data_IF_277490823327
#
_entry.id   IF_277490823327
#
_cell.length_a   1.000
_cell.length_b   1.000
_cell.length_c   1.000
_cell.angle_alpha   90.00
_cell.angle_beta   90.00
_cell.angle_gamma   90.00
#
_symmetry.space_group_name_H-M   'P 1'
#
loop_
_entity.id
_entity.type
_entity.pdbx_description
1 polymer ?
#
# COMPACT_ATOMS: atom_id res chain seq x y z
N UNK A 1 15.07 18.14 -59.23
CA UNK A 1 15.24 16.92 -58.70
C UNK A 1 15.43 17.04 -56.63
N UNK A 2 14.06 16.15 -56.83
CA UNK A 2 13.81 16.08 -55.20
C UNK A 2 14.52 17.11 -54.28
N UNK A 3 13.31 17.46 -53.09
CA UNK A 3 13.29 17.19 -51.52
C UNK A 3 14.57 17.52 -50.69
N UNK A 4 14.69 18.56 -49.50
CA UNK A 4 13.43 18.69 -48.76
C UNK A 4 13.76 19.80 -47.79
N UNK A 5 13.33 21.04 -47.32
CA UNK A 5 13.47 21.69 -46.25
C UNK A 5 13.28 21.21 -45.00
N UNK A 6 13.97 21.05 -44.16
CA UNK A 6 14.67 20.62 -42.97
C UNK A 6 15.06 21.77 -42.35
N UNK A 7 14.25 22.32 -41.31
CA UNK A 7 14.29 23.24 -40.25
C UNK A 7 15.56 23.21 -39.22
N UNK A 8 15.96 24.54 -39.68
CA UNK A 8 17.70 24.78 -38.89
C UNK A 8 17.43 24.47 -37.40
N UNK A 9 16.28 24.03 -36.77
CA UNK A 9 15.87 24.04 -35.37
C UNK A 9 16.54 22.61 -34.40
N UNK A 10 16.66 21.53 -35.17
CA UNK A 10 17.39 20.53 -34.75
C UNK A 10 19.03 20.29 -34.92
N UNK A 11 19.55 20.72 -35.55
CA UNK A 11 21.35 20.74 -35.39
C UNK A 11 21.79 21.33 -34.06
N UNK A 12 21.08 22.39 -33.66
CA UNK A 12 21.45 23.35 -32.34
C UNK A 12 21.30 22.49 -30.63
N UNK A 13 20.69 21.36 -30.73
CA UNK A 13 20.29 20.40 -29.69
C UNK A 13 21.24 19.32 -29.32
N UNK A 14 21.58 19.06 -30.70
CA UNK A 14 22.54 17.68 -30.39
C UNK A 14 23.77 18.22 -30.45
N UNK A 15 24.39 19.31 -30.73
CA UNK A 15 26.15 19.71 -30.54
C UNK A 15 26.19 20.65 -29.32
N UNK A 16 24.51 20.76 -28.44
CA UNK A 16 24.76 21.01 -27.22
C UNK A 16 25.46 20.09 -26.00
N UNK A 17 25.15 18.59 -26.57
CA UNK A 17 25.37 17.57 -25.85
C UNK A 17 26.62 16.64 -25.81
N UNK A 18 27.40 17.28 -27.05
CA UNK A 18 28.69 16.52 -27.24
C UNK A 18 30.09 17.55 -26.26
N UNK A 19 29.41 18.55 -26.10
CA UNK A 19 30.56 19.29 -25.41
C UNK A 19 31.27 19.77 -24.26
N UNK A 20 29.63 19.18 -23.26
CA UNK A 20 30.18 19.08 -21.77
C UNK A 20 30.04 17.61 -21.60
N UNK A 21 31.36 17.35 -21.11
CA UNK A 21 31.69 15.43 -21.13
C UNK A 21 30.97 15.25 -19.60
N UNK A 22 29.95 16.00 -19.04
CA UNK A 22 29.11 15.36 -18.08
C UNK A 22 28.23 13.80 -18.16
N UNK A 23 29.01 13.04 -17.72
CA UNK A 23 28.66 11.67 -17.95
C UNK A 23 27.97 12.18 -16.18
N UNK A 24 26.47 12.37 -15.86
CA UNK A 24 26.12 12.20 -14.79
C UNK A 24 27.02 11.21 -14.06
N UNK A 25 27.76 12.38 -12.55
CA UNK A 25 28.31 11.81 -11.77
C UNK A 25 28.06 10.34 -11.09
N UNK A 26 29.24 9.32 -11.04
CA UNK A 26 29.08 8.29 -10.63
C UNK A 26 28.26 8.58 -9.31
N UNK A 27 27.49 7.88 -8.28
CA UNK A 27 27.41 8.31 -7.20
C UNK A 27 28.73 7.99 -6.03
N UNK A 28 29.25 8.66 -5.32
CA UNK A 28 30.23 7.89 -4.52
C UNK A 28 29.82 6.76 -3.90
N UNK A 29 30.84 6.23 -3.67
CA UNK A 29 30.81 4.75 -3.09
C UNK A 29 29.89 4.51 -2.13
N UNK A 30 29.49 5.48 -1.06
CA UNK A 30 29.50 5.49 0.39
C UNK A 30 27.55 5.63 -0.64
N UNK A 31 27.10 6.62 -1.36
CA UNK A 31 25.53 6.52 -1.87
C UNK A 31 25.46 5.64 -2.48
N UNK A 32 26.13 4.54 -3.15
CA UNK A 32 25.85 3.48 -3.93
C UNK A 32 25.53 2.49 -2.69
N UNK A 33 26.21 2.30 -1.86
CA UNK A 33 26.34 1.22 -0.41
C UNK A 33 25.03 1.45 0.06
N UNK A 34 25.02 2.81 0.68
CA UNK A 34 24.09 3.31 1.11
C UNK A 34 22.04 3.07 0.48
N UNK A 35 22.63 2.76 -1.19
CA UNK A 35 20.95 2.61 -1.65
C UNK A 35 21.13 0.80 -1.86
N UNK A 36 22.29 0.37 -2.00
CA UNK A 36 22.09 -1.32 -1.65
C UNK A 36 21.79 -1.67 -0.32
N UNK A 37 21.84 -1.44 0.87
CA UNK A 37 21.40 -1.55 1.77
C UNK A 37 19.76 -1.10 1.95
N UNK A 38 19.67 0.07 1.33
CA UNK A 38 17.66 0.58 1.44
C UNK A 38 17.33 -0.92 0.63
N UNK A 39 17.83 -1.22 -0.72
CA UNK A 39 17.44 -2.27 -1.10
C UNK A 39 16.86 -3.70 -0.28
N UNK A 40 17.71 -3.87 0.22
CA UNK A 40 18.14 -4.70 0.58
C UNK A 40 16.92 -4.81 2.64
N UNK A 41 16.57 -3.84 2.76
CA UNK A 41 15.60 -3.70 4.02
C UNK A 41 14.28 -3.56 3.28
N UNK A 42 14.09 -2.92 2.38
CA UNK A 42 12.96 -3.40 1.33
C UNK A 42 12.41 -4.76 1.31
N UNK A 43 13.59 -5.22 0.67
CA UNK A 43 12.79 -6.73 0.62
C UNK A 43 12.72 -7.56 1.18
N UNK A 44 13.20 -7.52 2.49
CA UNK A 44 13.17 -8.11 3.66
C UNK A 44 12.05 -7.47 4.39
N UNK A 45 11.66 -6.50 4.57
CA UNK A 45 10.09 -5.76 4.42
C UNK A 45 9.16 -6.30 3.70
N UNK A 46 9.52 -6.25 2.38
CA UNK A 46 8.25 -7.25 1.65
C UNK A 46 8.14 -8.64 1.48
N UNK A 47 8.72 -9.32 2.49
CA UNK A 47 9.03 -11.00 3.05
C UNK A 47 8.16 -10.91 4.12
N UNK A 48 8.54 -9.78 5.13
CA UNK A 48 7.93 -10.29 6.39
C UNK A 48 6.35 -9.43 5.98
N UNK A 49 6.13 -8.83 4.85
CA UNK A 49 4.81 -8.82 4.69
C UNK A 49 3.91 -9.50 4.34
N UNK A 50 4.49 -10.92 3.32
CA UNK A 50 4.35 -11.98 2.91
C UNK A 50 3.65 -12.66 3.52
N UNK A 51 4.85 -13.14 4.77
CA UNK A 51 4.93 -14.21 5.91
C UNK A 51 3.30 -13.74 6.65
N UNK A 52 3.43 -12.47 6.96
CA UNK A 52 2.04 -11.88 7.84
C UNK A 52 1.02 -12.57 7.22
N UNK A 53 0.81 -11.96 5.68
CA UNK A 53 -0.30 -11.96 4.84
C UNK A 53 -0.68 -13.29 4.46
N UNK A 54 -0.18 -14.15 4.64
CA UNK A 54 0.05 -15.70 5.11
C UNK A 54 -0.65 -16.72 5.84
N UNK A 55 -0.85 -15.51 7.12
CA UNK A 55 -1.18 -16.47 8.35
C UNK A 55 -2.83 -16.22 8.09
N UNK A 56 -3.10 -17.95 8.60
CA UNK A 56 -5.04 -18.05 8.66
C UNK A 56 -5.76 -16.54 8.87
N UNK A 57 -5.55 -15.56 9.84
CA UNK A 57 -6.60 -14.56 9.93
C UNK A 57 -6.43 -13.71 9.36
N UNK A 58 -5.17 -13.48 8.25
CA UNK A 58 -4.84 -12.54 7.02
C UNK A 58 -5.22 -12.63 6.10
N UNK A 59 -5.67 -14.16 5.49
CA UNK A 59 -5.94 -14.29 4.34
C UNK A 59 -6.93 -13.82 3.54
N UNK A 60 -7.90 -13.28 4.21
CA UNK A 60 -9.91 -12.93 4.21
C UNK A 60 -9.20 -11.49 4.60
N UNK A 61 -9.85 -10.52 3.88
CA UNK A 61 -10.04 -9.14 4.24
C UNK A 61 -10.91 -9.04 5.62
N UNK A 62 -10.66 -8.34 6.41
CA UNK A 62 -10.51 -7.83 7.75
C UNK A 62 -12.38 -7.37 7.71
N UNK A 63 -12.62 -6.53 6.97
CA UNK A 63 -14.17 -6.08 7.03
C UNK A 63 -15.21 -6.82 6.20
N UNK A 64 -14.53 -7.27 5.09
CA UNK A 64 -15.81 -8.30 4.34
C UNK A 64 -15.76 -9.66 4.03
N UNK A 65 -14.66 -10.13 4.69
CA UNK A 65 -14.18 -11.70 4.88
C UNK A 65 -13.86 -12.03 3.14
N UNK A 66 -13.76 -11.45 2.39
CA UNK A 66 -13.01 -11.83 0.66
C UNK A 66 -11.86 -11.99 0.87
N UNK A 67 -11.41 -13.22 0.76
CA UNK A 67 -10.49 -13.60 -0.40
C UNK A 67 -8.95 -12.91 -0.91
N UNK A 68 -7.94 -12.99 -0.14
CA UNK A 68 -7.26 -12.28 -0.72
C UNK A 68 -6.71 -10.64 -0.23
N UNK A 69 -6.48 -10.27 0.59
CA UNK A 69 -6.44 -8.30 1.09
C UNK A 69 -4.64 -8.12 0.17
N UNK A 70 -5.48 -7.19 -0.33
CA UNK A 70 -4.22 -6.37 -1.16
C UNK A 70 -3.57 -5.29 -0.43
N UNK A 71 -4.45 -4.59 1.03
CA UNK A 71 -3.74 -3.36 1.51
C UNK A 71 -4.05 -3.51 3.03
N UNK A 72 -3.16 -2.83 3.80
CA UNK A 72 -2.79 -2.83 5.01
C UNK A 72 -3.86 -1.50 5.79
N UNK A 73 -4.69 -1.46 6.61
CA UNK A 73 -5.17 -0.33 7.14
C UNK A 73 -4.22 0.02 8.64
N UNK A 74 -3.07 1.36 8.44
CA UNK A 74 -2.07 1.46 9.33
C UNK A 74 -2.92 1.93 10.28
N UNK A 75 -3.97 2.67 10.38
CA UNK A 75 -4.61 3.22 11.31
C UNK A 75 -4.80 1.75 12.62
N UNK A 76 -5.78 1.05 12.34
CA UNK A 76 -5.78 -0.40 13.13
C UNK A 76 -4.37 -1.49 13.14
N UNK A 77 -3.99 -1.62 12.45
CA UNK A 77 -3.26 -2.90 11.84
C UNK A 77 -3.67 -3.54 11.42
N UNK A 78 -4.74 -3.86 10.43
CA UNK A 78 -5.45 -4.66 9.03
C UNK A 78 -4.83 -4.89 8.26
N UNK A 79 -5.54 -6.26 7.82
CA UNK A 79 -5.30 -6.35 6.19
C UNK A 79 -6.68 -6.51 5.60
N UNK A 80 -6.57 -5.38 4.38
CA UNK A 80 -7.83 -5.29 3.87
C UNK A 80 -7.59 -5.46 2.58
N UNK A 81 -9.36 -5.74 1.37
CA UNK A 81 -9.32 -5.55 0.10
C UNK A 81 -9.05 -4.34 -0.32
N UNK A 82 -8.99 -4.07 -1.64
CA UNK A 82 -8.88 -2.95 -1.95
C UNK A 82 -10.48 -1.89 -2.32
N UNK A 83 -11.95 -3.01 -2.29
CA UNK A 83 -12.91 -2.13 -2.14
C UNK A 83 -12.55 -1.20 -0.51
N UNK A 84 -12.60 -2.00 0.13
CA UNK A 84 -12.51 -1.69 1.71
C UNK A 84 -11.51 -0.50 1.98
N UNK A 85 -10.34 -0.44 1.24
CA UNK A 85 -9.48 0.35 1.72
C UNK A 85 -10.53 2.15 0.83
N UNK A 86 -10.47 1.61 0.06
CA UNK A 86 -11.30 2.69 -0.57
C UNK A 86 -12.74 3.58 0.57
N UNK A 87 -13.55 2.57 0.76
CA UNK A 87 -14.59 2.87 2.13
C UNK A 87 -13.67 3.86 3.18
N UNK A 88 -12.81 3.05 3.71
CA UNK A 88 -11.96 3.47 4.89
C UNK A 88 -11.56 4.83 4.59
N UNK A 89 -11.17 5.05 3.36
CA UNK A 89 -10.32 6.57 3.32
C UNK A 89 -11.80 7.69 3.45
N UNK A 90 -12.78 7.21 3.01
CA UNK A 90 -13.48 8.50 3.22
C UNK A 90 -14.83 8.23 4.27
N UNK A 91 -13.92 7.47 5.63
CA UNK A 91 -14.55 7.05 6.75
C UNK A 91 -14.30 8.91 7.69
N UNK A 92 -14.71 9.47 8.55
CA UNK A 92 -13.97 10.41 9.30
C UNK A 92 -14.26 10.27 10.64
N UNK A 93 -12.66 10.14 11.22
CA UNK A 93 -11.10 10.53 10.37
C UNK A 93 -11.05 9.38 9.10
N UNK A 94 -10.23 10.06 8.17
CA UNK A 94 -10.00 8.91 7.15
C UNK A 94 -8.89 7.82 7.65
N UNK A 95 -9.08 6.77 7.11
CA UNK A 95 -7.99 5.45 7.79
C UNK A 95 -6.55 5.44 6.63
N UNK A 96 -5.89 5.41 7.44
CA UNK A 96 -4.20 5.42 6.83
C UNK A 96 -4.21 4.58 5.92
N UNK A 97 -4.41 3.88 5.11
CA UNK A 97 -4.59 2.57 4.06
C UNK A 97 -3.22 2.59 2.98
N UNK A 98 -2.14 1.19 2.61
CA UNK A 98 -1.25 1.13 2.65
C UNK A 98 -1.50 -0.02 1.28
N UNK A 99 -0.83 -0.06 0.32
CA UNK A 99 -0.80 -1.44 -0.68
C UNK A 99 0.24 -2.11 -0.56
N UNK A 100 -0.08 -3.53 -0.08
CA UNK A 100 0.89 -4.64 0.18
C UNK A 100 2.19 -4.41 -0.85
N UNK A 101 1.78 -4.45 -2.18
CA UNK A 101 2.81 -5.16 -3.48
C UNK A 101 3.45 -3.69 -3.49
N UNK A 102 2.99 -2.40 -3.22
CA UNK A 102 3.09 -0.93 -3.80
C UNK A 102 3.56 -0.01 -3.41
N UNK A 103 3.97 -0.19 -2.27
CA UNK A 103 4.13 0.92 -0.87
C UNK A 103 5.16 -0.07 -0.50
N UNK A 104 6.75 1.30 -0.12
CA UNK A 104 7.74 0.98 1.01
C UNK A 104 7.22 1.17 2.10
N UNK A 105 7.17 0.46 3.08
CA UNK A 105 6.91 0.32 4.45
C UNK A 105 8.43 0.39 5.53
N UNK A 106 8.37 1.40 6.70
CA UNK A 106 8.98 1.65 7.51
C UNK A 106 9.25 0.15 7.99
N UNK A 107 10.53 0.27 8.91
CA UNK A 107 10.81 -0.70 9.69
C UNK A 107 9.61 -1.00 11.15
N UNK A 108 9.15 0.50 11.78
CA UNK A 108 8.03 0.74 12.33
C UNK A 108 6.59 0.28 12.08
N UNK A 109 6.55 0.61 10.88
CA UNK A 109 5.19 0.05 10.39
C UNK A 109 5.31 -1.38 10.60
N UNK A 110 6.51 -2.04 9.31
CA UNK A 110 6.25 -3.71 10.01
C UNK A 110 5.90 -4.45 11.32
N UNK A 111 6.75 -3.62 12.04
CA UNK A 111 6.44 -4.08 13.83
C UNK A 111 5.26 -4.06 14.43
N UNK A 112 4.49 -3.05 13.71
CA UNK A 112 3.71 -2.12 14.12
C UNK A 112 1.99 -3.57 13.60
N UNK A 113 2.14 -3.96 12.38
CA UNK A 113 1.33 -5.43 12.03
C UNK A 113 2.22 -6.21 12.33
N UNK A 114 3.01 -6.40 12.69
CA UNK A 114 3.20 -8.07 13.42
C UNK A 114 2.88 -7.79 15.40
N UNK A 115 2.75 -6.72 15.36
CA UNK A 115 2.31 -6.68 16.81
C UNK A 115 0.61 -6.91 16.86
N UNK A 116 0.05 -6.39 15.63
CA UNK A 116 -1.37 -6.54 15.25
C UNK A 116 -2.28 -7.52 14.35
N UNK A 117 -2.54 -7.38 13.25
CA UNK A 117 -2.98 -8.56 12.34
C UNK A 117 -4.38 -8.39 12.73
N UNK A 118 -4.96 -9.18 11.51
CA UNK A 118 -6.84 -9.59 11.65
C UNK A 118 -7.21 -10.24 13.15
N UNK A 119 -6.08 -10.65 13.20
CA UNK A 119 -6.95 -11.77 14.62
C UNK A 119 -7.00 -10.93 16.05
N UNK A 120 -5.98 -9.77 15.78
CA UNK A 120 -5.85 -8.78 17.19
C UNK A 120 -6.88 -8.35 16.75
N UNK A 121 -7.12 -7.74 15.93
CA UNK A 121 -8.25 -6.87 15.62
C UNK A 121 -9.84 -7.03 15.45
N UNK A 122 -9.31 -8.53 15.46
CA UNK A 122 -10.76 -8.86 15.82
C UNK A 122 -11.54 -9.35 16.90
N UNK A 123 -10.55 -9.07 17.92
CA UNK A 123 -10.66 -9.27 19.40
C UNK A 123 -11.10 -7.79 19.83
N UNK A 124 -10.75 -6.55 19.38
CA UNK A 124 -10.84 -5.70 19.51
C UNK A 124 -12.01 -4.79 18.50
N UNK A 125 -12.19 -4.81 17.91
CA UNK A 125 -13.18 -4.29 17.38
C UNK A 125 -14.17 -5.04 17.18
N UNK A 126 -14.01 -6.49 17.06
CA UNK A 126 -15.73 -7.45 16.71
C UNK A 126 -15.62 -8.32 18.37
N UNK A 127 -14.78 -8.20 19.40
CA UNK A 127 -15.35 -8.54 20.62
C UNK A 127 -16.48 -9.07 21.05
N UNK A 128 -17.70 -7.81 20.71
CA UNK A 128 -19.11 -7.61 21.34
C UNK A 128 -19.52 -7.77 19.64
N UNK A 129 -18.99 -8.19 18.71
CA UNK A 129 -19.96 -8.36 17.52
C UNK A 129 -20.08 -9.94 17.16
N UNK A 130 -21.45 -10.50 17.62
CA UNK A 130 -21.74 -11.54 17.13
C UNK A 130 -22.34 -12.01 15.69
N UNK A 131 -21.59 -13.13 15.32
CA UNK A 131 -21.47 -13.22 13.67
C UNK A 131 -22.76 -13.69 13.22
N UNK A 132 -23.93 -14.24 14.65
CA UNK A 132 -24.99 -14.94 14.48
C UNK A 132 -26.32 -13.93 14.57
N UNK A 133 -25.69 -12.53 15.29
CA UNK A 133 -27.03 -11.94 15.53
C UNK A 133 -27.05 -10.60 14.92
N UNK A 134 -25.36 -10.24 14.84
CA UNK A 134 -25.29 -8.87 14.06
C UNK A 134 -25.17 -8.80 12.63
N UNK A 135 -25.72 -8.11 11.94
CA UNK A 135 -26.43 -7.83 10.60
C UNK A 135 -24.88 -7.44 9.87
N UNK A 136 -23.99 -9.00 9.22
CA UNK A 136 -23.51 -8.90 8.23
C UNK A 136 -23.91 -7.83 6.84
N UNK A 137 -23.34 -6.91 6.55
CA UNK A 137 -23.98 -6.10 5.59
C UNK A 137 -23.60 -7.51 4.07
N UNK A 138 -24.46 -6.90 2.93
CA UNK A 138 -24.34 -7.67 2.00
C UNK A 138 -22.94 -6.76 0.89
N UNK A 139 -21.69 -7.86 1.19
CA UNK A 139 -20.42 -7.28 0.70
C UNK A 139 -20.39 -6.92 -0.86
N UNK A 140 -21.31 -7.01 -1.34
CA UNK A 140 -21.82 -6.69 -3.02
C UNK A 140 -22.56 -5.62 -3.00
N UNK A 141 -23.03 -5.13 -1.94
CA UNK A 141 -23.40 -3.65 -2.09
C UNK A 141 -22.26 -2.74 -1.50
N UNK A 142 -21.54 -1.70 -2.02
CA UNK A 142 -20.57 -0.56 -1.24
C UNK A 142 -21.20 0.05 -0.29
N UNK A 143 -22.62 0.35 -0.36
CA UNK A 143 -23.01 1.35 0.47
C UNK A 143 -23.85 0.63 1.79
N UNK A 144 -23.86 -0.50 1.44
CA UNK A 144 -24.41 -1.41 3.21
C UNK A 144 -23.03 -1.61 3.95
N UNK A 145 -21.61 -1.77 3.08
CA UNK A 145 -20.61 -1.79 3.39
C UNK A 145 -19.81 -0.52 4.51
N UNK A 146 -20.42 0.31 3.47
CA UNK A 146 -20.04 1.91 3.81
C UNK A 146 -20.90 1.98 5.33
N UNK A 147 -22.02 2.02 5.41
CA UNK A 147 -22.83 1.90 6.74
C UNK A 147 -22.06 1.56 7.71
N UNK A 148 -22.11 -0.02 7.62
CA UNK A 148 -21.39 -1.07 8.56
C UNK A 148 -19.96 -0.23 9.14
N UNK A 149 -18.87 0.07 8.31
CA UNK A 149 -17.67 -0.02 8.77
C UNK A 149 -17.71 1.80 9.52
N UNK A 150 -18.93 2.44 9.05
CA UNK A 150 -19.06 3.68 9.88
C UNK A 150 -19.30 3.39 11.06
N UNK A 151 -20.52 2.48 11.53
CA UNK A 151 -20.79 1.79 12.84
C UNK A 151 -19.42 1.22 13.52
N UNK A 152 -18.70 0.47 12.89
CA UNK A 152 -17.58 -0.50 13.62
C UNK A 152 -16.68 0.57 13.73
N UNK A 153 -16.29 2.03 13.28
CA UNK A 153 -14.91 2.54 13.30
C UNK A 153 -15.31 4.29 14.08
N UNK A 154 -16.88 4.45 13.63
CA UNK A 154 -16.86 5.90 14.13
C UNK A 154 -18.03 5.80 15.03
N UNK A 155 -18.78 4.99 15.45
CA UNK A 155 -19.46 5.12 16.87
C UNK A 155 -19.26 3.84 17.69
N UNK A 156 -18.09 2.78 17.01
CA UNK A 156 -17.75 2.25 18.37
C UNK A 156 -18.92 1.17 19.08
#
# INVERSE_FOLDING_TARGET
>A
FKRDGRCLSCAAFLFVLERTGDRPPTPPPAEAMAASAKRKQEEKHLQLLREMSSLPPNRKCFDCDQRGPTYTDMTVGSFVCTSCSGILRGLNPPHRVKSISMTTFTQQEIEFLQKHGNEVCKQIWLGLFDDRSSAIPDFRDPQKVKEFLQEKYEKK
#
